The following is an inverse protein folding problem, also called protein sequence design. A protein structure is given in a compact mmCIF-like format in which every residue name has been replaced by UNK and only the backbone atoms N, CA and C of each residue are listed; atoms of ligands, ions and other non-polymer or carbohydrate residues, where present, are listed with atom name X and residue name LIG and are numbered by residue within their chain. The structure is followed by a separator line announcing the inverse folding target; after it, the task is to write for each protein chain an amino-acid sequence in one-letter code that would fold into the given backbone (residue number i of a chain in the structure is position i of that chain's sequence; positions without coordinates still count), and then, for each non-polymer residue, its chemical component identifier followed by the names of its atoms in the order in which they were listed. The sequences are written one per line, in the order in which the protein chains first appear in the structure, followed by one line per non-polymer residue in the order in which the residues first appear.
data_IF_170011088033
#
_entry.id   IF_170011088033
#
_cell.length_a   1.000
_cell.length_b   1.000
_cell.length_c   1.000
_cell.angle_alpha   90.00
_cell.angle_beta   90.00
_cell.angle_gamma   90.00
#
_symmetry.space_group_name_H-M   'P 1'
#
loop_
_entity.id
_entity.type
_entity.pdbx_description
1 polymer ?
#
# COMPACT_ATOMS: atom_id res chain seq x y z
N UNK A 1 -58.96 -11.84 30.37
CA UNK A 1 -57.02 -12.52 30.60
C UNK A 1 -56.58 -12.20 29.23
N UNK A 2 -56.17 -10.69 29.53
CA UNK A 2 -55.45 -9.84 28.44
C UNK A 2 -53.55 -10.23 29.13
N UNK A 3 -52.95 -10.82 28.22
CA UNK A 3 -51.43 -11.30 27.91
C UNK A 3 -50.87 -10.37 27.16
N UNK A 4 -49.90 -8.88 27.71
CA UNK A 4 -49.27 -8.18 27.57
C UNK A 4 -47.74 -8.73 26.70
N UNK A 5 -47.90 -8.32 25.54
CA UNK A 5 -46.37 -8.73 25.31
C UNK A 5 -45.51 -7.30 25.19
N UNK A 6 -44.15 -7.77 25.69
CA UNK A 6 -42.96 -6.99 25.96
C UNK A 6 -42.43 -6.85 24.34
N UNK A 7 -42.24 -5.49 23.98
CA UNK A 7 -41.64 -5.19 23.10
C UNK A 7 -40.12 -5.63 23.20
N UNK A 8 -39.20 -6.08 22.47
CA UNK A 8 -37.65 -6.22 22.54
C UNK A 8 -36.79 -5.04 21.83
N UNK A 9 -36.94 -4.17 22.46
CA UNK A 9 -35.65 -2.91 21.48
C UNK A 9 -34.30 -3.66 20.90
N UNK A 10 -34.28 -4.01 20.18
CA UNK A 10 -33.33 -4.43 19.38
C UNK A 10 -32.35 -3.17 18.63
N UNK A 11 -31.34 -2.60 19.81
CA UNK A 11 -30.27 -2.25 19.34
C UNK A 11 -29.07 -2.76 18.39
N UNK A 12 -28.97 -2.12 17.28
CA UNK A 12 -27.73 -2.18 16.47
C UNK A 12 -27.10 -2.25 17.03
N UNK A 13 -26.07 -2.91 18.03
CA UNK A 13 -24.82 -2.48 18.06
C UNK A 13 -23.91 -3.08 16.63
N UNK A 14 -23.46 -2.18 16.25
CA UNK A 14 -22.71 -2.41 14.52
C UNK A 14 -21.25 -3.47 15.65
N UNK A 15 -21.68 -4.55 15.02
CA UNK A 15 -20.41 -5.84 15.39
C UNK A 15 -19.37 -5.36 14.87
N UNK A 16 -18.51 -5.08 15.01
CA UNK A 16 -17.35 -4.69 14.68
C UNK A 16 -16.33 -6.40 14.65
N UNK A 17 -16.76 -7.03 13.18
CA UNK A 17 -16.28 -8.22 12.75
C UNK A 17 -14.77 -8.40 13.66
N UNK A 18 -14.43 -9.72 14.18
CA UNK A 18 -13.11 -9.94 14.55
C UNK A 18 -11.96 -9.72 13.22
N UNK A 19 -10.88 -8.65 13.73
CA UNK A 19 -9.84 -8.10 12.80
C UNK A 19 -8.81 -9.68 12.70
N UNK A 20 -8.07 -10.25 11.99
CA UNK A 20 -7.45 -11.44 11.85
C UNK A 20 -6.11 -10.69 12.49
N UNK A 21 -5.47 -11.46 13.16
CA UNK A 21 -4.15 -11.29 13.68
C UNK A 21 -3.09 -10.56 12.81
N UNK A 22 -3.13 -11.12 11.43
CA UNK A 22 -2.34 -10.39 10.28
C UNK A 22 -2.51 -9.19 10.10
N UNK A 23 -4.05 -8.81 10.07
CA UNK A 23 -4.52 -7.64 9.83
C UNK A 23 -4.17 -6.51 10.98
N UNK A 24 -4.67 -7.30 11.81
CA UNK A 24 -3.72 -6.14 13.00
C UNK A 24 -2.18 -6.04 13.13
N UNK A 25 -1.02 -7.02 12.87
CA UNK A 25 -0.25 -6.68 12.96
C UNK A 25 -0.03 -5.94 11.22
N UNK A 26 -0.50 -5.61 10.58
CA UNK A 26 -0.59 -4.74 9.55
C UNK A 26 -0.90 -3.32 9.67
N UNK A 27 -1.56 -3.54 10.71
CA UNK A 27 -2.03 -1.97 11.27
C UNK A 27 -1.00 -1.20 12.10
N UNK A 28 -0.76 -2.30 13.09
CA UNK A 28 0.45 -1.90 14.15
C UNK A 28 1.63 -1.29 13.24
N UNK A 29 2.55 -2.08 12.20
CA UNK A 29 2.85 -1.73 11.11
C UNK A 29 3.00 -0.06 10.23
N UNK A 30 1.78 -0.59 9.86
CA UNK A 30 1.13 1.37 9.19
C UNK A 30 1.28 1.95 10.56
N UNK A 31 1.15 2.11 11.31
CA UNK A 31 1.11 3.33 12.50
C UNK A 31 2.63 3.43 12.86
N UNK A 32 3.42 2.70 12.51
CA UNK A 32 5.12 3.01 12.68
C UNK A 32 5.54 3.99 11.25
N UNK A 33 4.72 3.76 10.45
CA UNK A 33 4.70 4.50 9.60
C UNK A 33 4.44 6.13 9.58
N UNK A 34 3.59 6.30 10.34
CA UNK A 34 3.20 7.55 10.75
C UNK A 34 3.81 8.37 11.39
N UNK A 35 5.25 7.81 11.70
CA UNK A 35 6.23 8.78 12.66
C UNK A 35 7.05 9.50 11.00
N UNK A 36 7.11 8.66 10.22
CA UNK A 36 8.03 8.79 8.70
C UNK A 36 6.26 10.24 8.27
N UNK A 37 5.39 10.10 7.89
CA UNK A 37 4.25 10.58 7.41
C UNK A 37 4.57 12.11 8.28
N UNK A 38 4.46 12.38 9.77
CA UNK A 38 4.93 13.46 10.34
C UNK A 38 6.05 14.36 10.11
N UNK A 39 7.06 13.48 10.02
CA UNK A 39 8.34 13.97 9.62
C UNK A 39 8.51 14.32 8.01
N UNK A 40 7.17 14.14 6.89
CA UNK A 40 7.66 14.12 5.74
C UNK A 40 8.57 13.59 4.85
N UNK A 41 9.41 12.40 5.64
CA UNK A 41 10.08 11.85 5.44
C UNK A 41 9.88 10.61 4.13
N UNK A 42 9.92 11.29 2.96
CA UNK A 42 9.61 10.38 2.31
C UNK A 42 10.54 9.47 1.85
N UNK A 43 11.56 9.29 1.89
CA UNK A 43 12.60 8.36 1.89
C UNK A 43 12.42 6.82 2.64
N UNK A 44 11.83 6.88 3.89
CA UNK A 44 11.19 6.20 4.45
C UNK A 44 10.04 5.74 4.25
N UNK A 45 9.19 6.19 3.15
CA UNK A 45 8.34 5.55 2.87
C UNK A 45 8.10 5.03 1.09
N UNK A 46 9.83 5.40 0.85
CA UNK A 46 10.40 4.95 -0.54
C UNK A 46 11.14 3.52 0.22
N UNK A 47 11.73 3.10 0.55
CA UNK A 47 11.87 2.33 1.92
C UNK A 47 11.13 0.69 2.33
N UNK A 48 10.11 1.40 2.78
CA UNK A 48 9.06 0.65 3.03
C UNK A 48 7.77 0.04 1.60
N UNK A 49 7.85 0.98 1.09
CA UNK A 49 7.28 0.62 -0.22
C UNK A 49 7.16 -1.03 -0.91
N UNK A 50 6.76 -1.41 -1.63
CA UNK A 50 6.42 -2.67 -2.23
C UNK A 50 7.76 -2.96 -3.33
N UNK A 51 8.56 -3.83 -3.24
CA UNK A 51 10.19 -3.61 -4.14
C UNK A 51 9.77 -3.94 -5.67
N UNK A 52 8.59 -4.75 -5.77
CA UNK A 52 8.47 -4.12 -7.29
C UNK A 52 8.00 -3.10 -8.08
N UNK A 53 7.34 -2.37 -6.89
CA UNK A 53 6.52 -1.31 -7.45
C UNK A 53 7.85 -0.17 -7.81
N UNK A 54 8.55 -0.16 -6.53
CA UNK A 54 9.87 0.39 -6.27
C UNK A 54 10.67 0.52 -7.51
N UNK A 55 10.53 -0.53 -8.20
CA UNK A 55 11.41 -1.10 -9.31
C UNK A 55 11.33 -0.63 -10.73
N UNK A 56 9.88 -0.52 -10.42
CA UNK A 56 8.68 0.46 -11.59
C UNK A 56 9.04 1.49 -11.81
N UNK A 57 8.80 2.57 -10.19
CA UNK A 57 9.10 3.81 -10.75
C UNK A 57 10.53 4.11 -10.74
N UNK A 58 11.51 3.66 -10.31
CA UNK A 58 12.80 3.94 -11.03
C UNK A 58 13.31 4.04 -12.27
N UNK A 59 12.47 2.61 -13.02
CA UNK A 59 12.47 2.73 -14.41
C UNK A 59 11.95 3.23 -15.13
N UNK A 60 10.81 3.90 -14.48
CA UNK A 60 9.95 4.95 -15.22
C UNK A 60 10.65 5.97 -15.02
N UNK A 61 11.47 6.89 -13.79
CA UNK A 61 11.96 7.76 -13.94
C UNK A 61 13.23 7.83 -15.08
N UNK A 62 14.15 6.58 -14.59
CA UNK A 62 15.04 6.49 -15.72
C UNK A 62 14.99 6.37 -17.49
N UNK A 63 13.58 6.53 -17.53
CA UNK A 63 13.28 6.43 -18.88
C UNK A 63 12.46 7.20 -19.74
N UNK A 64 12.67 8.59 -18.53
CA UNK A 64 11.93 9.99 -18.43
C UNK A 64 13.13 11.03 -18.88
N UNK A 65 14.29 10.60 -18.72
CA UNK A 65 15.72 11.25 -19.32
C UNK A 65 15.41 11.39 -20.60
N UNK A 66 15.57 12.74 -21.24
CA UNK A 66 15.69 12.78 -22.48
C UNK A 66 17.26 12.03 -23.40
N UNK A 67 18.35 12.65 -22.23
CA UNK A 67 19.90 12.50 -22.68
C UNK A 67 20.00 10.83 -22.82
N UNK A 68 19.28 9.78 -22.57
CA UNK A 68 18.59 8.38 -22.10
C UNK A 68 17.58 7.76 -23.26
N UNK A 69 17.17 8.30 -23.48
CA UNK A 69 15.98 8.16 -24.65
C UNK A 69 16.70 7.18 -25.90
N UNK A 70 17.57 8.04 -26.63
CA UNK A 70 18.19 7.08 -27.65
C UNK A 70 19.11 5.85 -27.46
N UNK A 71 19.56 5.50 -26.23
CA UNK A 71 19.90 4.47 -25.85
C UNK A 71 18.87 3.57 -25.16
N UNK A 72 17.99 4.08 -24.78
CA UNK A 72 16.75 3.06 -24.24
C UNK A 72 15.89 2.61 -25.27
N UNK A 73 16.02 3.39 -26.40
CA UNK A 73 14.98 2.90 -27.84
C UNK A 73 16.09 1.84 -28.39
N UNK A 74 17.26 2.41 -28.77
CA UNK A 74 18.52 1.07 -29.25
C UNK A 74 18.27 -0.36 -28.30
N UNK A 75 18.30 -0.40 -27.36
CA UNK A 75 18.36 -1.62 -26.94
C UNK A 75 16.49 -2.04 -26.22
N UNK A 76 15.45 -1.23 -26.28
CA UNK A 76 14.27 -1.63 -26.71
C UNK A 76 14.28 -2.67 -28.42
N UNK A 77 15.04 -1.65 -28.88
CA UNK A 77 14.85 -2.57 -30.29
C UNK A 77 16.01 -3.71 -30.30
N UNK A 78 16.67 -4.01 -29.66
CA UNK A 78 17.57 -5.14 -29.64
C UNK A 78 19.07 -4.87 -30.28
N UNK A 79 19.36 -3.79 -30.59
CA UNK A 79 20.68 -3.42 -31.51
C UNK A 79 21.60 -3.19 -30.45
N UNK A 80 21.26 -3.01 -29.23
CA UNK A 80 22.67 -2.80 -27.92
C UNK A 80 22.31 -3.95 -26.79
N UNK A 81 23.38 -5.39 -26.57
CA UNK A 81 23.29 -6.03 -25.88
C UNK A 81 24.17 -5.38 -24.36
N UNK A 82 23.44 -4.99 -23.55
CA UNK A 82 23.36 -4.79 -22.31
C UNK A 82 23.70 -6.09 -21.50
N UNK A 83 25.38 -5.51 -21.07
CA UNK A 83 26.11 -6.59 -20.27
C UNK A 83 25.03 -6.90 -18.86
N UNK A 84 25.16 -7.80 -18.48
CA UNK A 84 24.71 -7.94 -16.66
C UNK A 84 25.41 -7.14 -15.52
N UNK A 85 26.60 -6.32 -15.99
CA UNK A 85 27.11 -5.75 -15.05
C UNK A 85 26.98 -4.03 -15.37
N UNK A 86 26.65 -3.95 -16.63
CA UNK A 86 25.78 -2.33 -17.28
C UNK A 86 24.67 -2.41 -16.67
N UNK A 87 23.72 -3.39 -16.56
CA UNK A 87 22.71 -3.54 -16.27
C UNK A 87 22.13 -3.06 -14.61
N UNK A 88 22.72 -3.87 -14.09
CA UNK A 88 23.01 -3.58 -12.53
C UNK A 88 23.17 -2.38 -12.18
N UNK A 89 24.13 -1.48 -12.84
CA UNK A 89 24.94 -0.32 -12.82
C UNK A 89 23.55 0.57 -12.65
N UNK A 90 22.81 0.48 -13.89
CA UNK A 90 21.92 1.41 -14.27
C UNK A 90 20.86 1.37 -13.20
N UNK A 91 20.64 0.31 -13.22
CA UNK A 91 18.89 -0.19 -12.09
C UNK A 91 19.55 0.57 -10.81
N UNK A 92 20.95 0.37 -10.06
CA UNK A 92 21.19 1.24 -8.89
C UNK A 92 21.56 2.76 -9.13
N UNK A 93 22.15 3.11 -10.39
CA UNK A 93 21.43 4.59 -10.37
C UNK A 93 19.94 5.12 -10.30
N UNK A 94 19.48 4.17 -11.21
CA UNK A 94 17.60 4.93 -11.49
C UNK A 94 17.20 4.89 -10.02
N UNK A 95 17.64 3.73 -8.91
CA UNK A 95 17.09 3.62 -7.71
C UNK A 95 17.77 5.05 -6.90
N UNK A 96 19.18 5.30 -6.78
CA UNK A 96 19.45 6.39 -6.09
C UNK A 96 18.85 7.78 -6.85
N UNK A 97 18.68 7.78 -8.31
CA UNK A 97 17.57 8.84 -9.06
C UNK A 97 16.38 9.02 -8.05
N UNK A 98 15.62 8.00 -7.70
CA UNK A 98 14.71 8.18 -6.98
C UNK A 98 14.31 8.01 -5.59
N UNK A 99 15.63 7.60 -4.94
CA UNK A 99 15.72 8.20 -3.60
C UNK A 99 15.91 9.50 -3.35
N UNK A 100 16.30 10.29 -4.66
CA UNK A 100 17.01 12.12 -4.30
C UNK A 100 15.72 12.62 -4.58
N UNK A 101 15.05 12.24 -5.76
CA UNK A 101 13.69 12.76 -5.72
C UNK A 101 12.61 12.72 -4.46
N UNK A 102 12.58 11.57 -3.92
CA UNK A 102 11.84 11.43 -2.62
C UNK A 102 12.02 12.25 -1.76
N UNK A 103 13.70 12.82 -1.26
CA UNK A 103 14.26 12.98 -0.91
C UNK A 103 13.91 14.50 -1.03
N UNK A 104 14.11 15.50 -1.91
CA UNK A 104 13.78 16.41 -2.51
C UNK A 104 12.34 17.07 -2.49
N UNK A 105 11.45 16.08 -2.41
CA UNK A 105 9.99 16.29 -2.44
C UNK A 105 9.85 16.35 -1.19
N UNK A 106 10.30 15.59 -0.32
CA UNK A 106 10.01 15.96 1.21
C UNK A 106 10.82 17.37 1.94
N UNK A 107 12.09 17.88 1.75
CA UNK A 107 12.57 18.93 1.66
C UNK A 107 11.42 20.03 1.07
N UNK A 108 11.08 19.99 0.13
CA UNK A 108 10.29 20.92 -0.53
C UNK A 108 8.63 20.77 0.51
N UNK A 109 7.74 19.77 0.35
CA UNK A 109 7.05 19.99 1.43
C UNK A 109 7.09 20.60 3.02
N UNK A 110 8.15 20.18 3.08
CA UNK A 110 8.55 21.09 4.77
C UNK A 110 9.17 22.56 4.19
N UNK A 111 9.65 23.72 3.46
CA UNK A 111 10.00 24.30 3.35
C UNK A 111 8.64 24.92 2.53
N UNK A 112 7.49 24.41 2.09
CA UNK A 112 6.49 25.07 1.59
C UNK A 112 4.75 25.06 2.99
N UNK A 113 5.83 24.54 4.29
CA UNK A 113 5.44 24.83 5.19
C UNK A 113 3.44 23.55 5.55
N UNK A 114 3.99 22.80 5.08
CA UNK A 114 3.60 21.50 4.61
C UNK A 114 3.54 20.75 6.04
N UNK A 115 2.63 20.57 6.89
CA UNK A 115 2.92 19.89 8.60
C UNK A 115 1.92 18.84 8.41
N UNK A 116 2.38 17.81 9.08
CA UNK A 116 1.26 16.73 9.42
C UNK A 116 0.88 16.85 11.18
N UNK A 117 -0.37 17.07 11.17
CA UNK A 117 -0.64 17.26 12.65
C UNK A 117 -0.84 16.13 13.35
N UNK A 118 -1.78 15.28 12.77
CA UNK A 118 -2.39 14.16 12.96
C UNK A 118 -1.94 12.79 11.75
N UNK A 119 -2.09 11.45 11.73
CA UNK A 119 -1.78 10.82 11.25
C UNK A 119 -2.03 9.27 12.34
N UNK A 120 -3.20 8.82 11.54
CA UNK A 120 -4.13 7.43 12.60
C UNK A 120 -4.21 6.49 10.72
N UNK A 121 -4.17 5.47 11.77
CA UNK A 121 -4.32 4.27 10.80
C UNK A 121 -5.70 3.61 11.46
N UNK A 122 -7.14 3.57 11.01
CA UNK A 122 -8.15 3.15 10.93
C UNK A 122 -8.10 1.32 11.00
N UNK A 123 -9.03 0.65 11.52
CA UNK A 123 -9.62 -0.96 11.65
C UNK A 123 -8.86 -1.00 10.03
N UNK A 124 -8.72 -2.30 9.71
CA UNK A 124 -8.79 -2.81 8.38
C UNK A 124 -9.77 -2.54 7.94
N UNK A 125 -9.89 -2.34 6.48
CA UNK A 125 -11.05 -2.91 6.13
C UNK A 125 -11.38 -4.20 5.38
N UNK A 126 -10.42 -4.37 4.33
CA UNK A 126 -10.58 -5.25 4.08
C UNK A 126 -9.34 -6.41 3.64
N UNK A 127 -9.45 -7.72 3.68
CA UNK A 127 -8.36 -8.21 3.66
C UNK A 127 -8.02 -9.56 2.69
N UNK A 128 -6.82 -9.65 1.70
CA UNK A 128 -7.08 -11.20 0.98
C UNK A 128 -5.64 -11.78 0.86
N UNK A 129 -6.11 -12.92 0.77
CA UNK A 129 -4.83 -13.83 0.70
C UNK A 129 -5.04 -14.02 -1.18
N UNK A 130 -3.71 -14.04 -2.15
CA UNK A 130 -3.35 -14.39 -2.91
C UNK A 130 -2.57 -15.29 -3.14
N UNK A 131 -2.39 -16.62 -3.81
CA UNK A 131 -1.56 -16.81 -4.59
C UNK A 131 -0.89 -16.97 -6.04
N UNK A 132 0.52 -17.33 -5.48
CA UNK A 132 1.11 -17.09 -7.06
C UNK A 132 0.72 -17.95 -8.37
N UNK A 133 0.43 -17.90 -9.08
CA UNK A 133 -0.32 -17.79 -10.33
C UNK A 133 0.00 -19.58 -10.95
N UNK A 134 -0.61 -20.43 -10.00
CA UNK A 134 -1.69 -21.76 -10.18
C UNK A 134 -2.61 -22.17 -9.44
N UNK A 135 -2.89 -20.95 -8.32
CA UNK A 135 -3.92 -21.42 -7.58
C UNK A 135 -4.84 -20.50 -7.19
N UNK A 136 -6.19 -20.46 -7.39
CA UNK A 136 -7.47 -19.58 -7.24
C UNK A 136 -7.44 -18.50 -5.76
N UNK A 137 -8.03 -17.71 -6.34
CA UNK A 137 -7.90 -16.68 -4.94
C UNK A 137 -9.19 -17.06 -4.48
N UNK A 138 -9.06 -16.84 -2.78
CA UNK A 138 -9.90 -17.18 -1.90
C UNK A 138 -10.26 -15.95 -0.94
N UNK A 139 -11.06 -15.25 -0.95
CA UNK A 139 -12.16 -14.21 0.01
C UNK A 139 -11.95 -14.35 1.42
N UNK A 140 -10.97 -14.04 2.32
CA UNK A 140 -10.66 -14.83 3.58
C UNK A 140 -11.59 -14.28 4.84
N UNK A 141 -12.96 -13.81 4.50
CA UNK A 141 -14.16 -13.29 5.22
C UNK A 141 -15.59 -13.54 4.62
N UNK A 142 -16.13 -15.08 5.39
CA UNK A 142 -17.62 -14.69 5.54
C UNK A 142 -17.84 -15.61 6.42
N UNK A 143 -18.37 -14.71 7.13
CA UNK A 143 -19.90 -15.22 8.74
C UNK A 143 -21.02 -15.00 8.34
N UNK A 144 -21.72 -16.86 8.62
CA UNK A 144 -22.59 -16.53 9.98
C UNK A 144 -22.90 -17.86 9.98
N UNK A 145 -22.83 -19.02 9.73
CA UNK A 145 -22.59 -20.25 9.53
C UNK A 145 -21.67 -21.25 9.70
N UNK A 146 -20.83 -21.04 10.18
CA UNK A 146 -20.01 -21.72 10.30
C UNK A 146 -18.52 -21.94 9.18
N UNK A 147 -17.69 -21.48 10.02
CA UNK A 147 -16.51 -22.29 9.59
C UNK A 147 -15.69 -21.54 8.38
N UNK A 148 -14.50 -21.11 8.08
CA UNK A 148 -13.05 -21.61 7.72
C UNK A 148 -12.07 -20.13 8.60
N UNK A 149 -11.56 -20.97 9.40
CA UNK A 149 -10.61 -20.32 9.95
C UNK A 149 -9.60 -20.02 9.39
N UNK A 150 -8.64 -19.07 9.52
CA UNK A 150 -7.25 -18.88 8.73
C UNK A 150 -6.43 -19.89 9.13
N UNK A 151 -6.53 -20.49 10.12
CA UNK A 151 -5.75 -21.64 10.27
C UNK A 151 -5.41 -23.06 9.63
N UNK A 152 -6.70 -23.17 8.72
CA UNK A 152 -6.64 -24.42 8.02
C UNK A 152 -5.66 -24.25 6.83
N UNK A 153 -5.27 -23.79 6.47
CA UNK A 153 -4.01 -23.99 4.70
C UNK A 153 -2.67 -23.80 4.93
N UNK A 154 -2.33 -25.27 5.16
CA UNK A 154 -1.13 -25.47 4.68
C UNK A 154 -1.03 -26.47 3.98
N UNK A 155 -0.88 -25.96 2.95
CA UNK A 155 -0.34 -26.42 1.51
C UNK A 155 0.48 -25.44 0.83
N UNK A 156 1.85 -25.86 0.32
CA UNK A 156 2.70 -25.20 0.09
C UNK A 156 2.42 -24.48 -1.23
N UNK A 157 2.24 -23.35 -1.28
CA UNK A 157 2.54 -22.89 -2.47
C UNK A 157 2.83 -21.23 -1.87
N UNK A 158 3.39 -20.31 -3.00
CA UNK A 158 3.79 -18.85 -2.85
C UNK A 158 2.56 -18.12 -2.41
N UNK A 159 2.65 -17.16 -1.30
CA UNK A 159 1.17 -16.54 -1.08
C UNK A 159 2.14 -15.16 -0.25
N UNK A 160 0.91 -14.15 -0.91
CA UNK A 160 0.66 -13.18 -0.35
C UNK A 160 -0.51 -12.64 0.12
N UNK A 161 -0.16 -11.82 1.18
CA UNK A 161 -1.49 -11.04 2.22
C UNK A 161 -1.68 -9.90 1.57
N UNK A 162 -2.43 -9.29 1.49
CA UNK A 162 -3.01 -7.88 0.62
C UNK A 162 -3.99 -7.32 1.99
N UNK A 163 -3.93 -6.07 2.81
CA UNK A 163 -4.72 -5.94 3.95
C UNK A 163 -4.92 -4.26 3.61
N UNK A 164 -6.32 -3.83 3.04
CA UNK A 164 -6.37 -2.09 2.95
C UNK A 164 -6.70 -1.60 4.19
N UNK A 165 -6.12 -0.74 4.55
CA UNK A 165 -6.11 0.05 5.49
C UNK A 165 -6.63 1.94 5.53
N UNK A 166 -7.42 1.62 5.95
CA UNK A 166 -8.52 3.11 6.49
C UNK A 166 -6.99 4.33 6.60
N UNK A 167 -6.52 5.26 6.25
CA UNK A 167 -5.65 6.21 6.77
C UNK A 167 -6.43 7.44 7.03
N UNK A 168 -6.21 8.59 8.03
CA UNK A 168 -6.81 9.78 8.15
C UNK A 168 -5.44 10.52 8.59
N UNK A 169 -5.52 11.82 7.75
CA UNK A 169 -4.75 12.90 7.77
C UNK A 169 -5.00 13.93 8.39
N UNK A 170 -4.14 14.87 9.25
CA UNK A 170 -4.79 16.36 9.38
C UNK A 170 -3.66 16.69 9.28
N UNK A 171 -3.34 17.95 8.08
CA UNK A 171 -2.68 18.34 7.63
C UNK A 171 -2.78 19.86 7.62
N UNK A 172 -1.77 21.23 7.84
CA UNK A 172 -1.78 22.16 7.80
C UNK A 172 -1.66 22.63 6.50
N UNK A 173 -1.70 23.11 5.62
CA UNK A 173 -1.08 23.29 3.94
C UNK A 173 -1.28 25.15 3.84
N UNK A 174 -0.32 25.52 3.09
CA UNK A 174 -0.42 26.91 2.95
C UNK A 174 -1.42 27.47 1.41
N UNK A 175 -2.36 27.75 1.69
CA UNK A 175 -3.88 28.53 0.76
C UNK A 175 -3.27 28.74 -0.42
N UNK A 176 -3.53 29.32 -1.25
CA UNK A 176 -3.17 30.40 -2.30
C UNK A 176 -3.52 32.10 -1.89
N UNK A 177 -3.88 31.82 -0.80
CA UNK A 177 -4.40 33.11 -0.19
C UNK A 177 -3.22 34.07 1.10
N UNK A 178 -2.24 32.66 0.97
CA UNK A 178 -1.04 32.92 1.86
C UNK A 178 -1.29 32.74 3.62
N UNK A 179 -3.03 31.96 3.36
CA UNK A 179 -3.47 31.72 4.70
C UNK A 179 -3.14 30.13 4.95
N UNK A 180 -2.34 29.61 6.47
CA UNK A 180 -2.68 28.44 6.64
C UNK A 180 -3.74 27.72 6.49
N UNK A 181 -4.44 26.61 6.03
CA UNK A 181 -5.67 26.05 6.17
C UNK A 181 -5.31 24.43 6.84
N UNK A 182 -6.04 23.91 7.67
CA UNK A 182 -6.25 22.69 7.83
C UNK A 182 -7.25 22.25 7.34
N UNK A 183 -6.80 20.78 7.19
CA UNK A 183 -7.65 19.95 6.19
C UNK A 183 -7.34 18.56 6.59
N UNK A 184 -8.47 17.91 6.74
CA UNK A 184 -8.71 16.15 7.46
C UNK A 184 -8.38 15.49 6.25
N UNK A 185 -7.87 15.09 5.66
CA UNK A 185 -7.69 14.15 4.02
C UNK A 185 -7.81 12.38 4.57
N UNK A 186 -8.79 12.02 4.13
CA UNK A 186 -9.25 10.51 4.25
C UNK A 186 -9.45 9.69 3.33
N UNK A 187 -8.19 8.45 3.66
CA UNK A 187 -7.15 7.62 2.37
C UNK A 187 -7.34 6.25 2.94
N UNK A 188 -6.41 5.52 2.62
CA UNK A 188 -6.58 4.10 2.54
C UNK A 188 -5.10 3.76 2.05
N UNK A 189 -4.54 2.88 2.78
CA UNK A 189 -3.14 2.22 2.16
C UNK A 189 -2.85 0.56 2.03
N UNK A 190 -2.17 0.39 0.87
CA UNK A 190 -2.21 -1.69 0.69
C UNK A 190 -0.88 -1.93 1.54
N UNK A 191 -1.34 -2.75 3.08
CA UNK A 191 -0.33 -3.34 3.14
C UNK A 191 0.12 -4.57 3.03
N UNK A 192 0.86 -5.30 2.40
CA UNK A 192 1.44 -6.12 1.73
C UNK A 192 2.67 -6.99 2.37
N UNK A 193 2.34 -8.13 2.77
CA UNK A 193 3.57 -9.15 3.24
C UNK A 193 3.38 -10.47 2.26
N UNK A 194 4.75 -10.68 1.87
CA UNK A 194 4.83 -12.13 1.53
C UNK A 194 5.02 -13.19 2.63
N UNK A 195 4.15 -14.44 2.66
CA UNK A 195 4.38 -14.77 3.60
C UNK A 195 4.81 -16.23 3.15
N UNK A 196 4.94 -17.04 2.23
CA UNK A 196 5.50 -18.43 1.70
C UNK A 196 5.86 -17.89 0.08
N UNK A 197 7.56 -18.39 0.36
CA UNK A 197 7.69 -18.18 -1.04
C UNK A 197 9.03 -19.53 -1.08
N UNK A 198 8.34 -20.29 -2.27
CA UNK A 198 8.47 -21.90 -2.78
C UNK A 198 10.01 -21.50 -3.76
N UNK A 199 10.86 -21.49 -3.69
CA UNK A 199 12.62 -21.16 -3.88
C UNK A 199 12.89 -19.66 -3.93
N UNK A 200 13.37 -18.61 -4.70
CA UNK A 200 14.19 -17.47 -4.55
C UNK A 200 13.39 -16.68 -5.21
N UNK A 201 13.25 -15.53 -4.31
CA UNK A 201 12.18 -14.71 -4.23
C UNK A 201 12.69 -13.29 -5.36
N UNK A 202 12.48 -13.32 -6.37
CA UNK A 202 12.36 -12.66 -7.13
C UNK A 202 12.52 -11.36 -7.06
N UNK A 203 10.89 -11.16 -6.28
CA UNK A 203 10.58 -9.86 -5.87
C UNK A 203 11.66 -9.48 -5.13
N UNK A 204 12.38 -9.27 -4.81
CA UNK A 204 13.29 -8.75 -3.62
C UNK A 204 12.67 -8.35 -2.19
N UNK A 205 11.49 -9.31 -1.47
CA UNK A 205 10.69 -8.64 -1.03
C UNK A 205 11.57 -9.40 0.49
N UNK A 206 11.45 -9.04 1.91
CA UNK A 206 12.10 -10.22 2.71
C UNK A 206 10.37 -10.80 3.13
N UNK A 207 10.80 -12.10 3.56
CA UNK A 207 9.83 -13.00 3.95
C UNK A 207 9.26 -12.43 5.19
N UNK A 208 7.69 -12.00 4.94
CA UNK A 208 7.10 -11.88 6.65
C UNK A 208 6.80 -10.37 7.10
N UNK A 209 7.75 -9.52 5.66
CA UNK A 209 7.87 -8.57 6.20
C UNK A 209 6.43 -7.33 5.67
N UNK A 210 6.11 -6.26 6.43
CA UNK A 210 4.72 -5.90 5.79
C UNK A 210 5.66 -4.42 4.51
N UNK A 211 5.07 -3.90 3.41
CA UNK A 211 5.24 -3.49 2.39
C UNK A 211 4.22 -2.47 2.38
N UNK A 212 3.88 -0.96 2.46
CA UNK A 212 3.06 -0.43 1.55
C UNK A 212 3.24 0.27 0.64
N UNK A 213 1.94 0.26 -0.28
CA UNK A 213 1.10 1.02 -1.25
C UNK A 213 0.35 2.02 -0.92
N UNK A 214 0.47 3.20 -1.79
CA UNK A 214 -0.36 3.98 -0.94
C UNK A 214 -1.87 3.97 -2.08
N UNK A 215 -2.79 4.63 -1.89
CA UNK A 215 -4.23 4.99 -2.38
C UNK A 215 -4.19 5.62 -4.10
N UNK A 216 -3.12 6.09 -4.14
CA UNK A 216 -2.54 7.00 -5.56
C UNK A 216 -2.13 5.56 -6.58
N UNK A 217 -1.40 4.76 -6.25
CA UNK A 217 -1.38 3.54 -7.24
C UNK A 217 -2.54 3.06 -7.44
N UNK A 218 -3.00 3.35 -8.64
CA UNK A 218 -4.13 2.05 -9.50
C UNK A 218 -4.23 1.15 -9.06
N UNK A 219 -5.26 0.50 -9.19
CA UNK A 219 -5.56 -1.13 -8.49
C UNK A 219 -4.98 -1.82 -9.53
N UNK A 220 -5.45 -1.55 -11.07
CA UNK A 220 -4.82 -2.14 -12.11
C UNK A 220 -3.12 -2.20 -11.67
N UNK A 221 -1.95 -1.28 -11.02
CA UNK A 221 -1.11 -1.36 -10.80
C UNK A 221 -0.95 -2.91 -9.68
N UNK A 222 -1.72 -2.88 -8.88
CA UNK A 222 -1.20 -4.19 -7.90
C UNK A 222 -1.46 -5.76 -8.87
N UNK A 223 -2.39 -5.24 -10.05
CA UNK A 223 -2.66 -6.26 -10.34
C UNK A 223 -1.63 -7.13 -11.43
N UNK A 224 -0.81 -6.13 -11.72
CA UNK A 224 0.77 -6.55 -12.69
C UNK A 224 1.53 -7.33 -11.56
N UNK A 225 1.46 -6.92 -10.50
CA UNK A 225 2.16 -8.13 -9.18
C UNK A 225 1.00 -9.30 -8.41
N UNK A 226 0.11 -8.94 -8.25
CA UNK A 226 -1.29 -9.79 -7.75
C UNK A 226 -1.70 -10.18 -8.85
N UNK A 227 -2.20 -11.22 -10.03
CA UNK A 227 -2.62 -11.16 -11.47
C UNK A 227 -3.98 -12.30 -10.53
N UNK A 228 -4.52 -12.43 -9.66
CA UNK A 228 -5.31 -13.45 -9.06
C UNK A 228 -6.15 -12.31 -8.17
N UNK A 229 -5.75 -11.25 -7.90
CA UNK A 229 -6.14 -10.15 -7.04
C UNK A 229 -7.83 -10.08 -7.70
N UNK A 230 -9.24 -10.12 -6.78
CA UNK A 230 -10.21 -9.58 -7.28
C UNK A 230 -10.48 -8.31 -7.88
N UNK A 231 -11.25 -8.48 -9.06
CA UNK A 231 -11.86 -7.42 -9.68
C UNK A 231 -12.30 -6.36 -8.50
N UNK A 232 -13.15 -6.54 -7.70
CA UNK A 232 -13.85 -5.78 -6.83
C UNK A 232 -13.03 -5.37 -5.60
N UNK A 233 -12.39 -5.04 -5.44
CA UNK A 233 -11.11 -4.95 -4.06
C UNK A 233 -12.31 -3.38 -3.69
N UNK A 234 -12.75 -4.03 -2.57
CA UNK A 234 -13.42 -3.50 -1.38
C UNK A 234 -12.57 -2.12 -0.63
N UNK A 235 -12.59 -1.12 -0.88
CA UNK A 235 -11.86 0.08 -0.47
C UNK A 235 -12.60 1.09 0.04
N UNK A 236 -12.28 1.87 1.47
CA UNK A 236 -12.85 2.96 2.10
C UNK A 236 -12.88 3.79 1.47
N UNK A 237 -14.29 5.25 1.29
CA UNK A 237 -14.27 5.99 1.36
C UNK A 237 -13.31 7.04 1.29
N UNK A 238 -12.56 7.63 0.11
CA UNK A 238 -11.89 9.10 0.18
C UNK A 238 -12.23 9.98 0.51
N UNK A 239 -11.46 11.34 0.59
CA UNK A 239 -11.88 12.64 0.43
C UNK A 239 -11.05 13.55 1.20
N UNK A 240 -10.99 14.72 0.97
CA UNK A 240 -10.75 16.03 1.69
C UNK A 240 -11.74 16.88 2.32
N UNK A 241 -11.55 17.12 3.32
CA UNK A 241 -12.66 18.17 4.07
C UNK A 241 -11.55 19.47 4.58
N UNK A 242 -12.01 20.77 4.72
CA UNK A 242 -11.48 21.37 5.11
C UNK A 242 -11.92 21.96 6.40
N UNK A 243 -11.01 21.89 7.89
CA UNK A 243 -11.26 22.17 8.75
C UNK A 243 -11.78 23.59 9.53
N UNK A 244 -11.95 23.51 10.78
CA UNK A 244 -11.98 24.95 11.11
C UNK A 244 -10.94 25.63 11.38
#
# INVERSE_FOLDING_TARGET
MLTTAALACFCPCELSAAVSEAANSARNAAQEYGSAVRNCDLVWALDNMYPPLRRTLADRLASRDPKQEASNARRIMGIERESDEAARVRMQQADRALVEQYRKMGEQMKAQGFVVERYSVGTPYSEYVVAHSTGMVRPVLKDRTGATRADALQADADRSRIVVLPITLVVRVPAASGRMQRMERRSYIYAIRDEVVSGVNMRGTELNRWYFVDSNTQVNTLRTYFPNLPLDIAVPPTGDRLLP
#
